data_IF_292081905195
#
_entry.id   IF_292081905195
#
_cell.length_a   1.000
_cell.length_b   1.000
_cell.length_c   1.000
_cell.angle_alpha   90.00
_cell.angle_beta   90.00
_cell.angle_gamma   90.00
#
_symmetry.space_group_name_H-M   'P 1'
#
loop_
_entity.id
_entity.type
_entity.pdbx_description
1 polymer ?
#
# COMPACT_ATOMS: atom_id res chain seq x y z
N UNK A 1 44.21 1.89 53.22
CA UNK A 1 44.37 0.87 53.93
C UNK A 1 43.60 0.42 55.62
N UNK A 2 42.93 -0.44 55.29
CA UNK A 2 41.74 -0.71 56.22
C UNK A 2 40.37 -0.03 56.47
N UNK A 3 39.12 -1.27 55.78
CA UNK A 3 38.50 -0.39 56.76
C UNK A 3 37.70 -2.06 56.43
N UNK A 4 37.54 -3.23 57.73
CA UNK A 4 36.95 -4.13 57.38
C UNK A 4 35.85 -3.94 58.58
N UNK A 5 34.68 -4.08 58.63
CA UNK A 5 33.25 -4.16 59.77
C UNK A 5 32.64 -5.57 59.28
N UNK A 6 33.27 -6.48 60.08
CA UNK A 6 32.09 -7.67 60.15
C UNK A 6 30.84 -7.62 60.47
N UNK A 7 29.43 -8.38 60.38
CA UNK A 7 29.60 -9.70 60.93
C UNK A 7 28.43 -9.94 60.93
N UNK A 8 28.25 -11.75 60.03
CA UNK A 8 27.38 -13.04 60.32
C UNK A 8 25.90 -12.86 60.20
N UNK A 9 25.22 -14.40 59.40
CA UNK A 9 24.59 -15.16 60.14
C UNK A 9 24.41 -16.45 58.84
N UNK A 10 25.26 -17.67 58.97
CA UNK A 10 24.54 -18.86 59.69
C UNK A 10 23.53 -19.47 58.91
N UNK A 11 23.35 -20.62 57.76
CA UNK A 11 23.34 -21.80 58.07
C UNK A 11 22.85 -22.77 56.67
N UNK A 12 24.39 -23.40 56.72
CA UNK A 12 24.47 -24.94 56.30
C UNK A 12 23.56 -25.78 55.76
N UNK A 13 23.82 -26.85 55.50
CA UNK A 13 23.25 -28.23 55.12
C UNK A 13 22.94 -28.47 53.29
N UNK A 14 24.61 -29.21 52.69
CA UNK A 14 24.26 -30.36 51.98
C UNK A 14 23.85 -31.10 52.26
N UNK A 15 22.19 -32.04 51.87
CA UNK A 15 21.85 -33.25 51.84
C UNK A 15 21.58 -33.24 50.27
N UNK A 16 22.39 -34.45 49.37
CA UNK A 16 22.17 -35.21 48.27
C UNK A 16 20.96 -35.99 48.47
N UNK A 17 20.42 -36.42 47.15
CA UNK A 17 19.32 -37.08 46.71
C UNK A 17 19.51 -37.55 45.01
N UNK A 18 19.48 -38.63 44.76
CA UNK A 18 20.04 -39.00 43.69
C UNK A 18 18.37 -39.71 43.66
N UNK A 19 18.29 -38.91 41.85
CA UNK A 19 16.97 -39.74 41.29
C UNK A 19 17.64 -39.82 39.73
N UNK A 20 17.56 -41.27 39.45
CA UNK A 20 17.72 -42.27 38.60
C UNK A 20 16.79 -41.02 36.69
N UNK A 21 17.99 -41.44 35.74
CA UNK A 21 17.40 -41.43 34.78
C UNK A 21 16.29 -41.35 34.30
N UNK A 22 16.26 -40.17 33.44
CA UNK A 22 15.25 -39.81 32.55
C UNK A 22 15.57 -39.07 30.96
N UNK A 23 16.52 -40.31 29.76
CA UNK A 23 16.72 -40.43 28.31
C UNK A 23 15.21 -38.90 28.18
N UNK A 24 15.59 -37.56 27.73
CA UNK A 24 14.74 -36.76 26.63
C UNK A 24 15.46 -37.01 25.64
N UNK A 25 14.58 -36.71 24.43
CA UNK A 25 15.21 -36.68 23.28
C UNK A 25 15.82 -35.41 23.24
N UNK A 26 17.42 -35.55 22.85
CA UNK A 26 17.86 -34.73 22.46
C UNK A 26 17.60 -33.39 21.13
N UNK A 27 16.45 -32.88 21.44
CA UNK A 27 16.61 -31.66 20.52
C UNK A 27 17.77 -30.96 20.51
N UNK A 28 18.63 -31.38 19.27
CA UNK A 28 19.55 -30.60 18.41
C UNK A 28 18.61 -29.54 17.51
N UNK A 29 19.06 -28.47 17.92
CA UNK A 29 18.58 -27.24 17.27
C UNK A 29 19.37 -27.22 15.59
N UNK A 30 18.98 -27.85 14.70
CA UNK A 30 20.03 -27.84 13.61
C UNK A 30 20.32 -26.35 13.35
N UNK A 31 21.08 -26.03 13.01
CA UNK A 31 21.63 -24.84 12.68
C UNK A 31 20.51 -24.51 11.41
N UNK A 32 19.91 -23.17 11.50
CA UNK A 32 19.32 -22.78 10.52
C UNK A 32 20.49 -22.62 9.41
N UNK A 33 20.67 -23.29 8.27
CA UNK A 33 21.11 -22.98 7.24
C UNK A 33 21.32 -21.31 6.41
N UNK A 34 21.62 -20.24 7.08
CA UNK A 34 21.38 -19.01 6.20
C UNK A 34 21.81 -19.35 4.79
N UNK A 35 20.48 -19.51 4.26
CA UNK A 35 20.57 -19.32 2.25
C UNK A 35 21.74 -18.01 1.85
N UNK A 36 21.87 -18.26 0.97
CA UNK A 36 23.05 -17.51 0.36
C UNK A 36 22.63 -16.06 0.28
N UNK A 37 22.40 -14.60 0.38
CA UNK A 37 22.09 -13.08 0.57
C UNK A 37 21.90 -13.44 -0.98
N UNK A 38 20.07 -12.93 -0.90
CA UNK A 38 19.26 -13.14 -2.21
C UNK A 38 19.42 -11.28 -2.02
N UNK A 39 19.67 -11.09 -3.32
CA UNK A 39 20.09 -9.67 -3.69
C UNK A 39 18.36 -8.99 -3.85
N UNK A 40 18.18 -7.95 -2.67
CA UNK A 40 17.11 -7.22 -2.65
C UNK A 40 16.76 -6.64 -4.41
N UNK A 41 15.55 -7.11 -4.70
CA UNK A 41 14.87 -6.66 -5.96
C UNK A 41 15.27 -5.24 -6.27
N UNK A 42 15.84 -4.63 -7.44
CA UNK A 42 15.97 -3.17 -7.47
C UNK A 42 14.59 -2.45 -7.32
N UNK A 43 15.01 -1.39 -6.61
CA UNK A 43 13.65 -0.16 -6.21
C UNK A 43 13.32 0.70 -7.28
N UNK A 44 11.94 0.33 -7.88
CA UNK A 44 11.75 0.78 -9.04
C UNK A 44 10.66 2.35 -8.57
N UNK A 45 11.15 3.40 -9.43
CA UNK A 45 10.31 4.98 -9.27
C UNK A 45 9.33 4.89 -10.63
N UNK A 46 8.22 5.19 -10.45
CA UNK A 46 7.38 5.12 -11.62
C UNK A 46 7.51 6.98 -11.74
N UNK A 47 7.61 7.21 -13.00
CA UNK A 47 7.46 8.95 -13.13
C UNK A 47 6.15 9.25 -13.96
N UNK A 48 5.09 9.32 -13.69
CA UNK A 48 3.38 10.11 -14.13
C UNK A 48 3.78 11.00 -14.45
N UNK A 49 4.74 12.40 -14.14
CA UNK A 49 4.65 13.44 -14.32
C UNK A 49 4.77 13.93 -15.78
N UNK A 50 3.79 15.31 -15.99
CA UNK A 50 3.56 15.54 -17.19
C UNK A 50 4.16 16.90 -17.88
N UNK A 51 5.18 17.33 -17.52
CA UNK A 51 6.09 18.28 -18.13
C UNK A 51 6.59 17.90 -19.49
N UNK A 52 6.56 18.58 -19.90
CA UNK A 52 6.77 19.06 -21.94
C UNK A 52 8.50 18.48 -21.34
N UNK A 53 9.19 18.11 -22.83
CA UNK A 53 10.89 18.11 -22.98
C UNK A 53 11.14 17.44 -21.73
N UNK A 54 10.97 16.55 -20.97
CA UNK A 54 11.70 15.75 -20.42
C UNK A 54 12.84 15.57 -20.71
N UNK A 55 14.25 15.57 -19.64
CA UNK A 55 15.05 14.82 -20.29
C UNK A 55 15.06 13.08 -20.20
N UNK A 56 15.80 12.34 -20.90
CA UNK A 56 15.18 11.01 -21.25
C UNK A 56 15.86 10.32 -19.83
N UNK A 57 15.16 9.11 -19.43
CA UNK A 57 15.08 8.38 -18.35
C UNK A 57 16.31 7.18 -19.06
N UNK A 58 16.33 6.77 -19.82
CA UNK A 58 17.23 5.47 -20.43
C UNK A 58 18.35 5.42 -19.86
N UNK A 59 18.83 6.29 -19.52
CA UNK A 59 20.14 6.18 -18.55
C UNK A 59 19.83 5.78 -17.21
N UNK A 60 18.75 5.64 -16.65
CA UNK A 60 18.51 5.13 -14.91
C UNK A 60 17.96 4.04 -15.05
N UNK A 61 18.20 2.66 -14.86
CA UNK A 61 17.17 1.12 -14.65
C UNK A 61 16.21 1.75 -13.32
N UNK A 62 16.56 2.51 -12.41
CA UNK A 62 15.69 2.38 -11.47
C UNK A 62 14.05 3.17 -12.15
N UNK A 63 14.33 4.07 -12.89
CA UNK A 63 13.27 4.82 -13.38
C UNK A 63 12.45 4.68 -14.47
N UNK A 64 11.01 4.22 -14.37
CA UNK A 64 10.37 3.61 -15.95
C UNK A 64 8.98 5.31 -15.70
N UNK A 65 8.68 4.92 -17.07
CA UNK A 65 7.37 6.07 -17.02
C UNK A 65 6.25 5.18 -17.06
N UNK A 66 5.08 5.66 -16.47
CA UNK A 66 3.73 4.80 -16.06
C UNK A 66 2.65 5.56 -17.07
N UNK A 67 1.91 4.98 -16.88
CA UNK A 67 0.70 5.20 -17.72
C UNK A 67 -0.75 5.61 -16.75
N UNK A 68 -1.07 7.22 -16.56
CA UNK A 68 -2.51 7.36 -15.48
C UNK A 68 -3.07 7.71 -16.95
N UNK A 69 -4.43 6.91 -16.50
CA UNK A 69 -5.66 6.66 -17.27
C UNK A 69 -6.40 8.00 -16.25
N UNK A 70 -6.40 9.25 -16.90
CA UNK A 70 -7.24 10.17 -16.30
C UNK A 70 -8.54 10.37 -16.11
N UNK A 71 -9.76 10.92 -15.07
CA UNK A 71 -11.19 10.86 -16.02
C UNK A 71 -11.22 11.57 -17.21
N UNK A 72 -10.93 12.35 -17.47
CA UNK A 72 -10.97 13.22 -19.06
C UNK A 72 -11.64 12.38 -20.07
N UNK A 73 -10.52 11.75 -20.28
CA UNK A 73 -10.84 10.67 -21.57
C UNK A 73 -12.24 10.15 -21.70
N UNK A 74 -12.63 9.92 -20.46
CA UNK A 74 -13.59 8.50 -19.99
C UNK A 74 -14.72 8.93 -20.06
N UNK A 75 -15.17 10.83 -19.54
CA UNK A 75 -16.44 11.29 -19.21
C UNK A 75 -16.51 12.11 -20.46
N UNK A 76 -17.62 12.27 -21.31
CA UNK A 76 -17.74 12.82 -22.62
C UNK A 76 -18.11 14.20 -21.89
N UNK A 77 -17.19 15.61 -22.73
CA UNK A 77 -18.39 16.92 -22.23
C UNK A 77 -20.25 16.96 -21.91
N UNK A 78 -20.66 17.23 -21.02
CA UNK A 78 -21.91 17.21 -20.36
C UNK A 78 -22.07 16.28 -19.88
N UNK A 79 -22.00 15.47 -20.01
CA UNK A 79 -21.78 13.57 -19.10
C UNK A 79 -22.29 14.13 -17.79
N UNK A 80 -23.09 13.13 -16.74
CA UNK A 80 -22.78 13.62 -15.31
C UNK A 80 -21.72 13.04 -14.56
N UNK A 81 -21.36 14.14 -14.17
CA UNK A 81 -20.53 13.71 -12.76
C UNK A 81 -20.15 12.59 -12.08
N UNK A 82 -22.04 12.26 -11.70
CA UNK A 82 -22.19 11.15 -10.89
C UNK A 82 -22.65 10.39 -11.49
N UNK A 83 -22.31 10.24 -12.55
CA UNK A 83 -23.15 8.92 -14.01
C UNK A 83 -21.39 7.95 -13.80
N UNK A 84 -21.78 6.86 -14.53
CA UNK A 84 -20.90 5.85 -15.05
C UNK A 84 -20.27 6.66 -16.42
N UNK A 85 -19.08 6.48 -16.68
CA UNK A 85 -18.46 6.97 -18.05
C UNK A 85 -19.10 5.70 -18.89
N UNK A 86 -19.47 5.81 -20.41
CA UNK A 86 -19.81 4.54 -21.36
C UNK A 86 -18.69 3.68 -21.44
N UNK A 87 -19.25 2.44 -21.13
CA UNK A 87 -18.36 1.62 -21.46
C UNK A 87 -17.55 1.34 -22.90
N UNK A 88 -18.42 1.93 -23.87
CA UNK A 88 -17.86 1.86 -25.22
C UNK A 88 -16.57 3.09 -25.26
N UNK A 89 -16.78 3.87 -24.55
CA UNK A 89 -15.67 5.11 -24.74
C UNK A 89 -14.32 4.37 -23.77
N UNK A 90 -14.63 3.97 -22.53
CA UNK A 90 -14.04 3.29 -21.49
C UNK A 90 -12.72 1.99 -22.91
N UNK A 91 -13.67 1.17 -23.30
CA UNK A 91 -12.89 0.12 -24.12
C UNK A 91 -12.23 1.09 -25.42
N UNK A 92 -12.74 1.88 -25.93
CA UNK A 92 -12.31 2.53 -26.92
C UNK A 92 -10.49 3.01 -26.91
N UNK A 93 -10.81 4.33 -25.57
CA UNK A 93 -9.48 4.75 -24.50
C UNK A 93 -8.48 3.63 -24.23
N UNK A 94 -8.56 2.45 -23.53
CA UNK A 94 -7.93 1.80 -23.63
C UNK A 94 -7.50 0.95 -24.25
N UNK A 95 -8.11 0.63 -25.51
CA UNK A 95 -7.62 0.35 -26.64
C UNK A 95 -6.58 1.18 -27.56
N UNK A 96 -6.25 2.53 -27.25
CA UNK A 96 -5.49 3.90 -27.29
C UNK A 96 -4.11 3.40 -27.05
N UNK A 97 -3.94 2.91 -25.71
CA UNK A 97 -2.96 2.72 -25.04
C UNK A 97 -2.09 1.35 -25.44
N UNK A 98 -2.51 0.63 -25.78
CA UNK A 98 -1.68 -0.66 -26.58
C UNK A 98 -1.39 -1.54 -25.53
N UNK A 99 -0.59 -2.36 -25.71
CA UNK A 99 -0.41 -3.63 -24.38
C UNK A 99 1.20 -3.20 -23.57
N UNK A 100 1.73 -2.01 -24.59
CA UNK A 100 2.89 -1.77 -23.79
C UNK A 100 3.12 -0.48 -22.26
N UNK A 101 1.91 -0.46 -22.39
CA UNK A 101 1.57 0.65 -21.03
C UNK A 101 0.85 -0.10 -19.86
N UNK A 102 2.33 -1.01 -19.30
CA UNK A 102 2.25 -1.37 -17.88
C UNK A 102 2.89 -1.03 -17.39
N UNK A 103 2.50 -0.16 -15.68
CA UNK A 103 1.56 -0.36 -15.26
C UNK A 103 0.48 0.59 -16.07
N UNK A 104 -0.40 0.26 -15.55
CA UNK A 104 -2.16 1.18 -16.15
C UNK A 104 -2.43 2.00 -14.59
N UNK A 105 -2.95 2.81 -14.35
CA UNK A 105 -3.11 3.56 -13.41
C UNK A 105 -4.22 4.64 -13.45
N UNK A 106 -5.73 3.77 -12.53
CA UNK A 106 -6.55 4.59 -12.91
C UNK A 106 -6.73 5.68 -12.41
N UNK A 107 -7.07 7.07 -12.84
CA UNK A 107 -7.38 8.42 -12.11
C UNK A 107 -8.57 8.36 -11.95
N UNK A 108 -9.79 8.12 -11.20
CA UNK A 108 -10.86 8.45 -11.43
C UNK A 108 -11.30 9.24 -9.81
N UNK A 109 -11.45 10.80 -9.36
CA UNK A 109 -11.49 11.01 -8.11
C UNK A 109 -13.19 11.67 -8.07
N UNK A 110 -13.93 11.71 -9.29
CA UNK A 110 -15.30 12.64 -8.81
C UNK A 110 -16.16 11.71 -8.12
N UNK A 111 -16.02 10.62 -7.76
CA UNK A 111 -17.17 9.77 -6.73
C UNK A 111 -16.56 9.35 -5.68
N UNK A 112 -16.97 9.97 -4.52
CA UNK A 112 -17.21 10.03 -3.18
C UNK A 112 -16.88 8.59 -2.35
N UNK A 113 -15.58 8.32 -1.99
CA UNK A 113 -15.11 7.58 -1.07
C UNK A 113 -15.02 6.90 0.06
N UNK A 114 -15.40 8.09 0.85
CA UNK A 114 -16.08 8.71 2.26
C UNK A 114 -17.41 8.97 2.45
N UNK A 115 -17.77 9.42 3.99
CA UNK A 115 -18.86 9.53 4.58
C UNK A 115 -20.18 8.70 4.15
N UNK A 116 -21.38 9.04 3.64
CA UNK A 116 -22.62 7.96 2.99
C UNK A 116 -22.50 6.53 2.68
N UNK A 117 -22.64 5.70 3.63
CA UNK A 117 -22.30 4.26 3.40
C UNK A 117 -22.55 3.81 2.03
N UNK A 118 -24.49 4.12 1.79
CA UNK A 118 -25.23 3.84 0.29
C UNK A 118 -23.81 4.52 -0.51
N UNK A 119 -23.64 5.66 -1.10
CA UNK A 119 -23.10 6.83 -2.00
C UNK A 119 -21.67 5.90 -1.93
N UNK A 120 -20.70 5.65 -0.83
CA UNK A 120 -19.41 4.96 -0.99
C UNK A 120 -19.74 3.71 -1.70
N UNK A 121 -21.14 2.71 -1.20
CA UNK A 121 -20.97 1.33 -2.07
C UNK A 121 -21.35 1.80 -3.83
N UNK A 122 -22.04 2.83 -4.00
CA UNK A 122 -22.41 3.16 -5.37
C UNK A 122 -20.69 3.39 -5.83
N UNK A 123 -20.12 4.26 -5.73
CA UNK A 123 -18.72 4.71 -6.20
C UNK A 123 -17.77 3.18 -6.27
N UNK A 124 -17.66 2.61 -5.00
CA UNK A 124 -17.19 0.99 -5.41
C UNK A 124 -17.68 0.43 -6.81
N UNK A 125 -18.80 0.30 -6.48
CA UNK A 125 -19.56 -0.61 -7.52
C UNK A 125 -19.10 0.58 -8.95
N UNK A 126 -19.63 1.46 -9.09
CA UNK A 126 -18.60 2.26 -10.37
C UNK A 126 -17.35 1.73 -11.01
N UNK A 127 -16.37 1.95 -9.70
CA UNK A 127 -15.06 1.68 -9.79
C UNK A 127 -14.94 0.11 -10.53
N UNK A 128 -15.79 -0.60 -9.80
CA UNK A 128 -15.56 -2.41 -10.13
C UNK A 128 -15.60 -2.65 -12.06
N UNK A 129 -16.81 -1.63 -12.24
CA UNK A 129 -17.30 -1.58 -13.22
C UNK A 129 -16.16 -1.18 -14.54
N UNK A 130 -15.52 -0.10 -14.32
CA UNK A 130 -14.59 0.50 -15.03
C UNK A 130 -13.26 -0.30 -14.91
N UNK A 131 -13.19 -1.21 -13.97
CA UNK A 131 -11.43 -2.02 -13.30
C UNK A 131 -12.13 -3.18 -14.61
N UNK A 132 -13.43 -3.68 -14.47
CA UNK A 132 -13.71 -4.79 -15.05
C UNK A 132 -13.72 -4.62 -16.79
N UNK A 133 -14.22 -3.56 -17.24
CA UNK A 133 -14.01 -2.71 -18.60
C UNK A 133 -12.46 -2.87 -18.91
N UNK A 134 -11.46 -2.54 -18.41
CA UNK A 134 -10.26 -2.32 -18.63
C UNK A 134 -9.70 -3.24 -18.66
N UNK A 135 -10.14 -4.47 -17.86
CA UNK A 135 -9.58 -6.08 -17.98
C UNK A 135 -9.54 -6.30 -18.64
N UNK A 136 -10.88 -6.70 -18.90
CA UNK A 136 -11.50 -7.28 -20.28
C UNK A 136 -10.75 -6.84 -21.70
N UNK A 137 -10.56 -5.81 -22.15
CA UNK A 137 -9.75 -5.06 -22.93
C UNK A 137 -8.43 -5.26 -23.08
N UNK A 138 -7.42 -4.97 -21.70
CA UNK A 138 -6.30 -5.36 -21.72
C UNK A 138 -5.89 -6.74 -20.24
N UNK A 139 -6.23 -7.97 -20.61
CA UNK A 139 -6.52 -8.99 -19.69
C UNK A 139 -5.13 -9.36 -18.66
N UNK A 140 -3.75 -8.34 -19.99
CA UNK A 140 -2.59 -9.12 -19.38
C UNK A 140 -2.25 -7.51 -18.34
N UNK A 141 -2.68 -6.40 -18.36
CA UNK A 141 -1.84 -5.20 -18.00
C UNK A 141 -2.33 -5.36 -16.42
N UNK A 142 -1.62 -4.55 -15.81
CA UNK A 142 -1.47 -4.45 -13.96
C UNK A 142 -2.22 -3.34 -13.76
N UNK A 143 -3.25 -3.46 -13.38
CA UNK A 143 -4.23 -2.01 -13.02
C UNK A 143 -4.26 -1.74 -11.70
N UNK A 144 -4.62 -0.97 -11.38
CA UNK A 144 -5.15 -0.28 -10.37
C UNK A 144 -5.13 1.11 -9.97
N UNK A 145 -6.05 1.58 -8.98
CA UNK A 145 -6.31 3.08 -8.36
C UNK A 145 -5.44 4.14 -7.90
N UNK A 146 -5.50 4.83 -8.50
CA UNK A 146 -5.09 6.20 -7.50
C UNK A 146 -5.66 6.83 -6.72
N UNK A 147 -5.26 6.61 -5.14
CA UNK A 147 -5.65 7.66 -4.41
C UNK A 147 -7.10 6.73 -3.49
N UNK A 148 -7.25 5.36 -3.66
CA UNK A 148 -8.33 4.94 -3.16
C UNK A 148 -8.21 3.78 -1.85
N UNK A 149 -7.12 3.16 -2.13
CA UNK A 149 -6.95 2.25 -1.00
C UNK A 149 -5.46 2.24 -0.96
N UNK A 150 -4.64 2.73 0.61
CA UNK A 150 -5.55 3.37 1.30
C UNK A 150 -6.43 4.54 0.54
N UNK A 151 -7.10 5.44 1.73
CA UNK A 151 -7.87 7.07 1.09
C UNK A 151 -6.74 7.51 1.90
N UNK A 152 -6.34 8.81 0.91
CA UNK A 152 -5.89 9.78 1.79
C UNK A 152 -6.33 10.98 2.51
N UNK A 153 -5.50 10.13 4.01
CA UNK A 153 -6.50 11.19 5.42
C UNK A 153 -4.79 11.29 6.50
N UNK A 154 -4.27 12.27 5.98
CA UNK A 154 -2.61 12.40 6.65
C UNK A 154 -2.99 12.47 8.03
N UNK A 155 -4.06 13.66 8.43
CA UNK A 155 -4.69 13.57 9.76
C UNK A 155 -4.89 12.61 10.86
N UNK A 156 -5.97 11.42 10.13
CA UNK A 156 -6.16 10.66 10.66
C UNK A 156 -4.88 9.20 10.87
N UNK A 157 -4.69 9.35 10.03
CA UNK A 157 -3.20 7.96 9.64
C UNK A 157 -2.44 8.16 10.73
N UNK A 158 -1.72 9.46 10.79
CA UNK A 158 -0.96 9.49 11.70
C UNK A 158 -1.27 9.45 13.41
N UNK A 159 -2.31 9.49 13.56
CA UNK A 159 -2.92 9.16 15.19
C UNK A 159 -2.53 8.12 15.87
N UNK A 160 -1.89 7.20 15.17
CA UNK A 160 -1.88 6.18 16.03
C UNK A 160 -2.95 5.09 15.79
N UNK A 161 -2.71 3.80 16.20
CA UNK A 161 -3.75 2.57 16.02
C UNK A 161 -4.71 2.48 17.19
N UNK A 162 -4.51 2.90 18.35
CA UNK A 162 -5.22 3.00 19.57
C UNK A 162 -6.29 4.29 19.54
N UNK A 163 -6.06 5.07 18.76
CA UNK A 163 -7.22 6.61 18.33
C UNK A 163 -8.07 6.39 17.23
N UNK A 164 -9.44 6.82 17.66
CA UNK A 164 -10.59 6.54 17.25
C UNK A 164 -10.63 6.79 16.10
N UNK A 165 -10.06 8.30 15.88
CA UNK A 165 -9.72 8.59 14.15
C UNK A 165 -9.00 8.09 13.52
N UNK A 166 -7.94 7.48 13.71
CA UNK A 166 -7.32 6.17 13.30
C UNK A 166 -8.28 5.01 13.10
N UNK A 167 -8.83 4.71 13.82
CA UNK A 167 -9.57 3.36 13.44
C UNK A 167 -10.87 3.82 12.98
N UNK A 168 -11.16 5.12 12.74
CA UNK A 168 -12.29 5.89 11.87
C UNK A 168 -11.72 5.20 10.39
N UNK A 169 -10.32 5.67 10.31
CA UNK A 169 -9.98 5.76 9.03
C UNK A 169 -9.90 4.35 8.35
N UNK A 170 -9.20 3.37 9.62
CA UNK A 170 -8.94 2.00 9.24
C UNK A 170 -10.77 1.55 8.52
N UNK A 171 -12.09 2.03 9.13
CA UNK A 171 -13.06 1.25 8.50
C UNK A 171 -13.52 2.39 7.78
N UNK A 172 -13.06 3.39 7.09
CA UNK A 172 -13.17 3.81 6.16
C UNK A 172 -12.69 2.85 4.35
N UNK A 173 -11.36 2.50 4.76
CA UNK A 173 -10.67 1.42 4.16
C UNK A 173 -10.92 0.13 3.59
N UNK A 174 -11.84 -0.09 4.85
CA UNK A 174 -12.61 -1.54 4.53
C UNK A 174 -13.49 -1.32 3.75
N UNK A 175 -14.08 -0.41 3.63
CA UNK A 175 -15.34 -0.58 2.74
C UNK A 175 -14.83 -0.44 1.36
N UNK A 176 -13.72 -0.15 1.25
CA UNK A 176 -12.68 -0.22 -0.24
C UNK A 176 -12.53 -1.72 -0.71
N UNK A 177 -12.17 -2.73 0.27
CA UNK A 177 -11.56 -3.84 0.35
C UNK A 177 -12.46 -4.90 -0.77
N UNK A 178 -13.76 -4.73 -1.47
CA UNK A 178 -14.05 -5.00 -2.68
C UNK A 178 -13.37 -4.83 -3.66
N UNK A 179 -12.42 -3.91 -3.97
CA UNK A 179 -11.80 -3.37 -4.98
C UNK A 179 -10.33 -4.18 -4.91
N UNK A 180 -9.93 -4.60 -4.15
CA UNK A 180 -8.43 -5.24 -3.81
C UNK A 180 -8.14 -5.95 -4.71
N UNK A 181 -9.70 -7.68 -5.08
CA UNK A 181 -9.17 -8.68 -5.76
C UNK A 181 -9.19 -7.98 -7.27
N UNK A 182 -9.85 -7.23 -8.13
CA UNK A 182 -9.67 -6.33 -9.18
C UNK A 182 -8.81 -5.11 -9.28
N UNK A 183 -7.67 -4.93 -8.64
CA UNK A 183 -6.20 -4.73 -8.40
C UNK A 183 -5.23 -5.53 -8.30
N UNK A 184 -3.76 -4.62 -9.12
CA UNK A 184 -3.22 -5.89 -9.42
C UNK A 184 -1.86 -5.21 -8.24
N UNK A 185 -2.08 -3.81 -8.63
CA UNK A 185 -1.33 -2.86 -7.30
C UNK A 185 -1.82 -1.95 -6.70
N UNK A 186 -1.56 -1.25 -5.68
CA UNK A 186 -1.99 -0.38 -4.79
C UNK A 186 -1.40 1.35 -5.48
N UNK A 187 -1.81 2.49 -5.31
CA UNK A 187 -1.41 3.30 -5.69
C UNK A 187 -2.07 4.55 -5.00
N UNK A 188 -1.51 4.75 -3.69
CA UNK A 188 -1.62 5.54 -2.33
C UNK A 188 -1.18 6.58 -3.08
N UNK A 189 -2.01 8.08 -3.02
CA UNK A 189 -1.87 9.59 -2.61
C UNK A 189 -1.07 10.01 -1.41
N UNK A 190 0.49 9.94 -1.30
CA UNK A 190 1.48 9.82 -0.24
C UNK A 190 2.36 11.04 -0.19
N UNK A 191 1.08 12.74 -0.76
CA UNK A 191 2.06 13.88 -0.68
C UNK A 191 3.03 14.46 0.43
N UNK A 192 3.79 15.33 0.54
CA UNK A 192 4.48 16.14 1.34
C UNK A 192 3.63 17.03 1.09
N UNK A 193 2.11 16.99 2.01
CA UNK A 193 1.79 18.59 2.49
C UNK A 193 2.50 19.28 2.97
N UNK A 194 3.55 19.01 4.17
CA UNK A 194 4.14 19.86 5.12
C UNK A 194 5.40 19.51 5.06
N UNK A 195 5.67 20.30 6.06
CA UNK A 195 7.72 20.24 5.98
C UNK A 195 8.09 19.62 7.33
N UNK A 196 7.09 18.83 7.89
CA UNK A 196 7.09 17.74 9.05
C UNK A 196 7.47 15.96 8.29
N UNK A 197 8.49 16.35 8.61
CA UNK A 197 9.58 14.94 7.39
C UNK A 197 8.83 13.63 8.61
N UNK A 198 9.00 13.75 9.96
CA UNK A 198 8.93 12.74 10.33
C UNK A 198 7.16 12.38 10.50
N UNK A 199 6.43 12.90 10.78
CA UNK A 199 5.14 12.85 10.36
C UNK A 199 4.76 12.45 8.83
N UNK A 200 5.37 12.96 7.82
CA UNK A 200 5.33 12.02 6.67
C UNK A 200 6.09 11.15 5.96
N UNK A 201 6.79 10.65 7.41
CA UNK A 201 7.14 8.85 7.10
C UNK A 201 6.32 8.10 7.64
N UNK A 202 5.42 8.54 8.93
CA UNK A 202 4.54 8.09 9.77
C UNK A 202 3.37 7.85 9.11
N UNK A 203 3.18 8.91 7.64
CA UNK A 203 2.06 8.78 6.63
C UNK A 203 2.14 7.81 5.57
N UNK A 204 3.85 7.50 5.28
CA UNK A 204 3.77 6.59 4.21
C UNK A 204 3.98 5.27 4.76
N UNK A 205 4.72 5.18 6.46
CA UNK A 205 4.30 3.76 6.85
C UNK A 205 2.75 3.66 7.34
N UNK A 206 2.07 4.41 7.72
CA UNK A 206 0.68 3.67 8.06
C UNK A 206 -0.10 3.56 6.53
N UNK A 207 0.19 3.84 5.29
CA UNK A 207 -0.70 4.29 4.28
C UNK A 207 0.05 3.00 3.43
N UNK A 208 1.11 2.34 3.47
CA UNK A 208 1.62 1.00 3.37
C UNK A 208 1.14 -0.29 3.80
N UNK A 209 0.74 0.28 5.90
CA UNK A 209 0.31 -0.85 6.27
C UNK A 209 -1.59 -0.51 6.80
N UNK A 210 -1.98 0.24 5.67
CA UNK A 210 -3.31 0.96 6.51
C UNK A 210 -4.79 0.22 5.18
N UNK A 211 -3.88 0.43 4.18
CA UNK A 211 -4.54 -0.92 3.62
C UNK A 211 -5.67 -2.13 4.57
N UNK A 212 -6.52 -2.27 4.32
CA UNK A 212 -7.37 -3.56 5.17
C UNK A 212 -6.03 -4.73 5.14
N UNK A 213 -5.85 -5.37 6.52
CA UNK A 213 -4.85 -6.37 6.76
C UNK A 213 -4.83 -7.54 4.55
N UNK A 214 -6.10 -7.34 4.40
CA UNK A 214 -5.90 -8.17 2.99
C UNK A 214 -5.38 -7.44 1.90
N UNK A 215 -4.94 -6.24 2.12
CA UNK A 215 -3.81 -5.76 1.04
C UNK A 215 -3.00 -6.51 1.27
N UNK A 216 -2.34 -7.17 2.30
CA UNK A 216 -1.14 -7.64 1.99
C UNK A 216 -0.92 -9.01 1.38
N UNK A 217 0.33 -8.24 0.74
CA UNK A 217 1.16 -9.18 -0.29
C UNK A 217 0.82 -8.49 -1.70
N UNK A 218 -0.01 -6.93 -1.76
CA UNK A 218 0.01 -6.68 -3.41
C UNK A 218 1.33 -5.64 -3.92
N UNK A 219 1.74 -5.66 -5.02
CA UNK A 219 2.59 -4.57 -4.89
C UNK A 219 2.32 -3.14 -4.38
N UNK A 220 2.87 -2.48 -3.28
CA UNK A 220 2.01 -0.78 -3.31
C UNK A 220 3.45 -0.03 -4.17
N UNK A 221 3.05 0.64 -4.93
CA UNK A 221 3.43 1.73 -5.62
C UNK A 221 3.17 2.77 -5.40
N UNK A 222 3.69 3.95 -5.01
CA UNK A 222 3.63 4.85 -4.25
C UNK A 222 3.52 5.98 -6.14
N UNK A 223 2.84 6.65 -5.99
CA UNK A 223 3.06 7.55 -7.07
C UNK A 223 2.69 8.88 -6.27
N UNK A 224 3.34 9.89 -6.60
CA UNK A 224 3.20 11.07 -6.64
C UNK A 224 2.94 11.73 -8.15
N UNK A 225 1.49 12.04 -8.22
CA UNK A 225 1.28 12.44 -9.66
C UNK A 225 1.02 14.44 -9.50
N UNK A 226 2.25 14.91 -10.05
CA UNK A 226 2.37 16.25 -9.82
C UNK A 226 1.15 16.59 -11.04
N UNK A 227 -0.02 16.60 -10.68
CA UNK A 227 -1.38 17.61 -11.13
C UNK A 227 -0.65 18.82 -11.54
N UNK A 228 -0.73 19.35 -12.68
CA UNK A 228 -0.12 20.91 -12.59
C UNK A 228 -1.71 21.70 -12.88
N UNK A 229 -1.68 22.62 -11.52
CA UNK A 229 -2.38 23.51 -11.47
C UNK A 229 -2.98 24.02 -12.57
#
# INVERSE_FOLDING_TARGET
MMRSRRLKWLRLFVTGLAVVGGMGPGVTRAAEVEGPPTVPPPFIVFDATLYKNKPSFSGYPGLRPITVLYEWPLFLTGQSSTGLPSEQTVRSVVKELGEASEPVVLDIERWPLKGDVQAVKTSVSKLLAVLSWIKNEMPRAKIGTYGTVPLPDYWRAIRGPTNAEFQTWQQDNDRLDELLPHMDALYPSIYTFYSDRQGWVTYCDCADRGGSPKSQGKAGLCISVAAVS
#
